data_IF_294808198942
#
_entry.id   IF_294808198942
#
_cell.length_a   1.000
_cell.length_b   1.000
_cell.length_c   1.000
_cell.angle_alpha   90.00
_cell.angle_beta   90.00
_cell.angle_gamma   90.00
#
_symmetry.space_group_name_H-M   'P 1'
#
loop_
_entity.id
_entity.type
_entity.pdbx_description
1 polymer ?
#
# COMPACT_ATOMS: atom_id res chain seq x y z
N UNK A 1 43.38 42.54 -0.94
CA UNK A 1 42.67 41.06 -1.51
C UNK A 1 41.63 40.77 -0.62
N UNK A 2 40.61 40.93 -0.90
CA UNK A 2 39.09 40.35 0.19
C UNK A 2 38.82 39.09 -0.44
N UNK A 3 38.67 38.16 0.43
CA UNK A 3 37.68 37.02 0.42
C UNK A 3 37.03 36.77 -0.81
N UNK A 4 36.71 35.99 -1.56
CA UNK A 4 35.45 35.45 -2.23
C UNK A 4 34.41 34.70 -1.68
N UNK A 5 33.65 34.93 -1.66
CA UNK A 5 32.21 34.48 -0.68
C UNK A 5 31.65 33.01 -1.87
N UNK A 6 31.91 32.18 -2.00
CA UNK A 6 31.65 31.64 -2.86
C UNK A 6 30.09 31.26 -2.15
N UNK A 7 29.07 31.36 -3.01
CA UNK A 7 27.87 31.24 -2.66
C UNK A 7 27.49 29.37 -2.67
N UNK A 8 27.01 29.28 -1.49
CA UNK A 8 26.51 27.73 -1.74
C UNK A 8 25.20 27.59 -2.56
N UNK A 9 24.75 26.42 -3.42
CA UNK A 9 23.78 26.57 -4.13
C UNK A 9 22.80 26.39 -3.53
N UNK A 10 21.82 26.70 -3.37
CA UNK A 10 20.48 26.76 -2.75
C UNK A 10 19.56 25.74 -2.77
N UNK A 11 19.83 25.13 -1.45
CA UNK A 11 18.84 23.64 -1.22
C UNK A 11 17.57 24.33 -1.09
N UNK A 12 16.82 23.59 -2.39
CA UNK A 12 15.47 23.38 -2.43
C UNK A 12 15.37 22.38 -1.32
N UNK A 13 14.93 23.08 -0.07
CA UNK A 13 13.94 22.42 0.91
C UNK A 13 12.73 22.26 0.40
N UNK A 14 12.75 21.05 -0.25
CA UNK A 14 10.81 20.79 -0.34
C UNK A 14 10.25 20.99 0.75
N UNK A 15 9.12 21.19 1.09
CA UNK A 15 8.48 21.40 2.52
C UNK A 15 8.36 19.90 2.73
N UNK A 16 8.44 19.97 4.40
CA UNK A 16 8.72 17.97 5.01
C UNK A 16 6.97 18.13 4.92
N UNK A 17 6.80 16.47 4.82
CA UNK A 17 5.31 16.19 4.69
C UNK A 17 4.46 16.12 5.92
N UNK A 18 3.19 17.10 5.21
CA UNK A 18 2.84 17.46 7.00
C UNK A 18 2.07 16.27 7.20
N UNK A 19 2.23 15.24 6.81
CA UNK A 19 1.44 13.89 7.22
C UNK A 19 1.50 12.30 6.55
N UNK A 20 1.26 11.60 6.68
CA UNK A 20 0.92 10.29 6.03
C UNK A 20 -0.22 9.67 5.16
N UNK A 21 0.19 8.84 4.30
CA UNK A 21 -0.98 8.54 3.60
C UNK A 21 -0.51 6.63 3.61
N UNK A 22 -1.19 6.18 4.29
CA UNK A 22 -0.31 4.68 4.38
C UNK A 22 -1.23 3.73 3.78
N UNK A 23 -0.88 3.42 2.54
CA UNK A 23 -1.85 2.27 1.39
C UNK A 23 -1.43 0.23 2.15
N UNK A 24 -2.07 0.15 2.61
CA UNK A 24 -1.89 -1.70 2.80
C UNK A 24 -2.36 -2.25 1.51
N UNK A 25 -2.02 -3.16 1.26
CA UNK A 25 -2.28 -3.98 -0.12
C UNK A 25 -2.09 -5.41 0.03
N UNK A 26 -3.57 -6.11 0.00
CA UNK A 26 -3.63 -7.49 -0.11
C UNK A 26 -3.35 -8.12 -1.69
N UNK A 27 -2.28 -8.03 -2.03
CA UNK A 27 -1.80 -8.79 -3.45
C UNK A 27 -2.66 -9.84 -3.19
N UNK A 28 -2.48 -11.07 -2.79
CA UNK A 28 -2.90 -12.20 -3.02
C UNK A 28 -4.86 -11.91 -3.61
N UNK A 29 -5.32 -11.18 -2.83
CA UNK A 29 -7.09 -11.14 -2.76
C UNK A 29 -7.06 -10.02 -4.00
N UNK A 30 -6.20 -9.20 -4.22
CA UNK A 30 -6.10 -8.32 -5.89
C UNK A 30 -5.80 -9.07 -6.91
N UNK A 31 -4.59 -10.06 -6.88
CA UNK A 31 -4.21 -11.11 -7.75
C UNK A 31 -5.40 -11.84 -8.85
N UNK A 32 -6.60 -12.52 -7.08
CA UNK A 32 -7.35 -13.46 -7.62
C UNK A 32 -8.17 -12.85 -8.03
N UNK A 33 -8.74 -11.68 -7.67
CA UNK A 33 -10.17 -11.25 -7.81
C UNK A 33 -10.24 -10.42 -9.50
N UNK A 34 -8.38 -9.69 -9.51
CA UNK A 34 -8.07 -9.22 -10.78
C UNK A 34 -7.97 -10.28 -11.94
N UNK A 35 -7.58 -11.03 -11.65
CA UNK A 35 -7.39 -12.76 -12.80
C UNK A 35 -9.09 -12.85 -13.52
N UNK A 36 -10.05 -12.95 -12.19
CA UNK A 36 -11.64 -13.38 -12.69
C UNK A 36 -12.18 -12.19 -13.80
N UNK A 37 -11.97 -10.90 -12.62
CA UNK A 37 -12.71 -10.01 -13.34
C UNK A 37 -12.30 -9.72 -15.19
N UNK A 38 -10.89 -9.61 -15.15
CA UNK A 38 -9.70 -9.39 -16.48
C UNK A 38 -10.83 -9.90 -17.16
N UNK A 39 -10.35 -11.61 -17.15
CA UNK A 39 -10.98 -13.14 -17.96
C UNK A 39 -12.64 -12.66 -18.34
N UNK A 40 -13.64 -12.13 -17.27
CA UNK A 40 -14.77 -12.10 -18.02
C UNK A 40 -15.11 -10.92 -18.57
N UNK A 41 -14.42 -9.51 -18.31
CA UNK A 41 -14.44 -8.46 -19.05
C UNK A 41 -14.00 -8.39 -20.51
N UNK A 42 -12.85 -9.44 -20.47
CA UNK A 42 -12.27 -9.99 -22.13
C UNK A 42 -13.10 -10.58 -22.21
N UNK A 43 -14.21 -11.58 -22.17
CA UNK A 43 -15.06 -12.86 -22.87
C UNK A 43 -14.09 -13.74 -23.02
N UNK A 44 -12.90 -14.25 -22.04
CA UNK A 44 -12.37 -15.60 -22.62
C UNK A 44 -12.69 -16.35 -22.67
N UNK A 45 -12.35 -17.65 -22.81
CA UNK A 45 -12.66 -18.97 -22.79
C UNK A 45 -12.19 -19.50 -21.41
N UNK A 46 -12.14 -18.97 -20.42
CA UNK A 46 -11.48 -19.25 -18.72
C UNK A 46 -11.84 -18.51 -18.15
N UNK A 47 -11.72 -19.10 -17.35
CA UNK A 47 -12.58 -18.49 -15.81
C UNK A 47 -11.78 -17.24 -14.93
N UNK A 48 -10.56 -17.33 -15.43
CA UNK A 48 -9.04 -16.68 -15.10
C UNK A 48 -8.20 -16.68 -15.90
N UNK A 49 -7.54 -15.32 -16.11
CA UNK A 49 -6.20 -15.32 -16.36
C UNK A 49 -4.52 -15.46 -15.81
N UNK A 50 -4.15 -16.27 -15.57
CA UNK A 50 -2.80 -16.73 -14.78
C UNK A 50 -2.01 -15.69 -15.38
N UNK A 51 -1.45 -15.13 -17.07
CA UNK A 51 -0.91 -14.05 -17.08
C UNK A 51 -1.22 -12.42 -16.55
N UNK A 52 -2.34 -12.21 -16.10
CA UNK A 52 -3.28 -11.48 -15.13
C UNK A 52 -1.77 -10.82 -14.28
N UNK A 53 -1.30 -9.22 -14.88
CA UNK A 53 -0.87 -8.48 -13.82
C UNK A 53 -1.31 -7.28 -13.24
N UNK A 54 -1.08 -6.87 -12.55
CA UNK A 54 -1.53 -5.18 -11.57
C UNK A 54 -0.25 -4.05 -11.86
N UNK A 55 -0.79 -3.23 -12.25
CA UNK A 55 0.76 -2.21 -12.02
C UNK A 55 0.20 -1.24 -10.71
N UNK A 56 1.07 -1.79 -9.67
CA UNK A 56 0.90 -1.30 -8.30
C UNK A 56 1.01 0.17 -8.80
N UNK A 57 1.52 0.77 -8.98
CA UNK A 57 1.94 2.42 -9.07
C UNK A 57 0.99 2.83 -9.69
N UNK A 58 0.30 2.71 -10.90
CA UNK A 58 -1.25 3.14 -11.43
C UNK A 58 -2.16 2.94 -10.55
N UNK A 59 -2.38 1.81 -10.08
CA UNK A 59 -3.15 1.50 -8.60
C UNK A 59 -2.97 2.54 -7.99
N UNK A 60 -1.94 2.93 -7.35
CA UNK A 60 -1.80 3.91 -5.88
C UNK A 60 -2.36 4.95 -6.43
N UNK A 61 -1.96 5.41 -7.72
CA UNK A 61 -2.17 6.72 -8.32
C UNK A 61 -4.09 6.63 -8.35
N UNK A 62 -4.96 5.85 -8.85
CA UNK A 62 -6.35 5.70 -8.97
C UNK A 62 -6.61 5.88 -7.72
N UNK A 63 -6.22 4.91 -6.54
CA UNK A 63 -6.47 5.00 -5.20
C UNK A 63 -6.65 6.25 -4.70
N UNK A 64 -5.26 6.78 -4.59
CA UNK A 64 -5.02 8.23 -4.10
C UNK A 64 -6.17 9.25 -4.79
N UNK A 65 -6.38 9.62 -5.81
CA UNK A 65 -7.17 9.96 -6.90
C UNK A 65 -8.86 10.19 -6.66
N UNK A 66 -9.02 8.84 -6.46
CA UNK A 66 -10.19 8.30 -6.42
C UNK A 66 -10.90 8.22 -4.47
N UNK A 67 -9.74 8.47 -3.66
CA UNK A 67 -10.50 8.23 -2.14
C UNK A 67 -10.79 9.27 -1.68
N UNK A 68 -11.17 10.64 -2.16
CA UNK A 68 -11.93 11.49 -1.67
C UNK A 68 -10.65 12.45 -0.57
N UNK A 69 -9.64 12.19 -0.77
CA UNK A 69 -8.43 12.56 0.36
C UNK A 69 -9.23 14.35 0.10
N UNK A 70 -8.49 15.01 1.16
CA UNK A 70 -8.64 16.78 1.53
C UNK A 70 -7.72 17.36 0.81
N UNK A 71 -7.79 18.63 0.38
CA UNK A 71 -6.21 18.99 0.10
C UNK A 71 -5.18 19.23 0.64
N UNK A 72 -4.87 18.89 2.09
CA UNK A 72 -4.23 18.47 3.27
C UNK A 72 -3.77 16.89 2.74
N UNK A 73 -4.61 16.07 2.66
CA UNK A 73 -3.95 14.75 3.18
C UNK A 73 -3.27 14.53 1.43
N UNK A 74 -4.11 15.21 0.42
CA UNK A 74 -3.22 14.68 -0.77
C UNK A 74 -1.59 15.60 -1.30
N UNK A 75 -1.53 15.71 0.11
CA UNK A 75 0.34 16.76 0.20
C UNK A 75 1.08 15.62 1.10
N UNK A 76 -0.02 14.18 1.87
CA UNK A 76 0.74 13.37 2.93
C UNK A 76 2.20 12.86 2.25
N UNK A 77 2.73 12.39 2.43
CA UNK A 77 3.78 11.18 2.29
C UNK A 77 3.22 9.92 2.13
N UNK A 78 3.70 9.15 0.71
CA UNK A 78 2.64 8.02 0.57
C UNK A 78 3.57 6.67 1.23
N UNK A 79 3.10 6.33 2.10
CA UNK A 79 3.76 5.20 2.58
C UNK A 79 3.28 3.65 2.09
N UNK A 80 3.45 2.91 1.03
CA UNK A 80 2.97 1.67 0.54
C UNK A 80 3.08 0.35 0.90
N UNK A 81 2.72 -0.17 1.46
CA UNK A 81 2.94 -1.88 2.28
C UNK A 81 2.24 -2.72 1.36
N UNK A 82 2.78 -3.68 0.50
CA UNK A 82 2.50 -4.45 -0.34
C UNK A 82 2.32 -6.06 0.29
N UNK A 83 1.17 -6.87 0.56
CA UNK A 83 1.17 -8.04 1.74
C UNK A 83 0.99 -9.47 0.45
N UNK A 84 1.91 -10.43 0.33
CA UNK A 84 1.29 -11.23 -0.57
C UNK A 84 2.14 -12.63 -0.29
N UNK A 85 2.27 -13.59 -1.16
CA UNK A 85 3.28 -14.68 -1.48
C UNK A 85 3.44 -14.07 -2.83
N UNK A 86 5.08 -14.90 -2.43
CA UNK A 86 5.84 -14.64 -3.97
C UNK A 86 5.33 -14.54 -4.89
N UNK A 87 5.10 -14.12 -6.27
CA UNK A 87 4.71 -14.72 -7.35
C UNK A 87 6.03 -15.12 -8.07
N UNK A 88 5.73 -15.57 -9.14
CA UNK A 88 6.98 -16.58 -9.85
C UNK A 88 7.43 -15.91 -10.00
N UNK A 89 8.91 -16.14 -10.57
CA UNK A 89 10.49 -15.04 -10.68
C UNK A 89 10.63 -13.88 -11.89
N UNK A 90 9.75 -13.12 -12.14
CA UNK A 90 9.50 -12.34 -12.85
C UNK A 90 10.48 -10.76 -12.25
N UNK A 91 11.44 -10.81 -12.81
CA UNK A 91 12.45 -10.06 -11.89
C UNK A 91 12.19 -8.26 -12.02
N UNK A 92 11.44 -7.71 -13.38
CA UNK A 92 10.97 -6.85 -13.89
C UNK A 92 10.19 -6.08 -12.69
N UNK A 93 8.92 -6.89 -11.98
CA UNK A 93 8.10 -6.63 -11.49
C UNK A 93 8.54 -5.67 -9.82
N UNK A 94 9.49 -6.52 -9.21
CA UNK A 94 10.12 -6.18 -8.09
C UNK A 94 11.29 -4.60 -8.45
N UNK A 95 11.74 -5.02 -9.56
CA UNK A 95 12.91 -3.76 -9.76
C UNK A 95 11.73 -2.63 -9.69
N UNK A 96 10.74 -2.39 -10.53
CA UNK A 96 9.92 -1.40 -10.72
C UNK A 96 9.12 -0.80 -9.46
N UNK A 97 9.41 -1.66 -7.90
CA UNK A 97 8.91 -1.30 -6.87
C UNK A 97 9.73 -0.43 -6.12
N UNK A 98 10.86 -0.74 -6.34
CA UNK A 98 12.57 -0.15 -5.60
C UNK A 98 12.05 1.45 -6.29
N UNK A 99 11.38 2.08 -7.42
CA UNK A 99 11.70 3.40 -7.11
C UNK A 99 10.55 4.24 -6.55
N UNK A 100 9.75 3.95 -5.54
CA UNK A 100 8.70 4.40 -4.95
C UNK A 100 9.49 3.78 -3.64
N UNK A 101 8.97 4.53 -2.48
CA UNK A 101 9.29 4.41 -0.83
C UNK A 101 7.86 3.18 -0.45
N UNK A 102 7.72 2.29 -1.38
CA UNK A 102 7.07 0.99 -1.00
C UNK A 102 8.08 0.03 -0.58
N UNK A 103 7.49 -0.53 0.52
CA UNK A 103 7.50 -1.48 1.57
C UNK A 103 6.91 -2.38 1.00
N UNK A 104 8.09 -3.40 0.35
CA UNK A 104 7.61 -5.21 -0.33
C UNK A 104 7.13 -5.57 1.35
N UNK A 105 6.27 -6.62 2.07
CA UNK A 105 6.28 -7.48 2.59
C UNK A 105 5.93 -8.88 2.13
N UNK A 106 6.53 -9.64 1.69
CA UNK A 106 6.38 -10.65 1.16
C UNK A 106 7.21 -12.22 2.40
N UNK A 107 5.65 -13.17 2.52
CA UNK A 107 6.35 -13.86 3.52
C UNK A 107 6.11 -15.46 2.47
N UNK A 108 7.02 -16.12 2.51
CA UNK A 108 6.63 -17.56 2.05
C UNK A 108 5.53 -18.36 2.35
N UNK A 109 5.16 -18.82 1.58
CA UNK A 109 3.76 -19.88 1.99
C UNK A 109 4.46 -20.94 2.71
N UNK A 110 3.74 -21.45 3.54
CA UNK A 110 4.28 -22.52 4.19
C UNK A 110 4.14 -23.76 3.28
N UNK A 111 4.94 -24.28 3.24
CA UNK A 111 5.38 -25.65 2.28
C UNK A 111 4.67 -26.89 3.59
N UNK A 112 4.39 -26.83 4.47
CA UNK A 112 4.03 -27.61 5.67
C UNK A 112 2.51 -27.58 5.84
N UNK A 113 1.74 -26.92 5.53
CA UNK A 113 0.37 -26.60 5.79
C UNK A 113 -0.48 -26.14 4.77
N UNK A 114 0.01 -25.67 3.26
CA UNK A 114 -0.96 -25.22 2.33
C UNK A 114 -1.90 -23.73 2.70
N UNK A 115 -1.39 -23.34 3.75
CA UNK A 115 -2.32 -22.28 4.37
C UNK A 115 -1.31 -20.90 4.05
N UNK A 116 -2.51 -20.18 3.37
CA UNK A 116 -1.80 -18.64 3.36
C UNK A 116 -1.89 -17.77 4.50
N UNK A 117 -2.55 -18.29 6.04
CA UNK A 117 -2.51 -17.18 7.04
C UNK A 117 -1.64 -16.96 7.67
N UNK A 118 -0.97 -16.78 7.44
CA UNK A 118 0.06 -15.50 7.71
C UNK A 118 0.44 -14.04 7.27
N UNK A 119 -0.09 -14.16 6.20
CA UNK A 119 -0.11 -12.89 5.26
C UNK A 119 -0.83 -11.78 5.92
N UNK A 120 -2.17 -12.56 5.90
CA UNK A 120 -3.41 -11.93 6.32
C UNK A 120 -3.09 -11.18 7.26
N UNK A 121 -2.58 -12.02 8.65
CA UNK A 121 -2.76 -11.68 10.41
C UNK A 121 -1.84 -10.55 10.30
N UNK A 122 -0.47 -10.75 9.87
CA UNK A 122 0.69 -9.49 9.37
C UNK A 122 0.35 -8.29 8.60
N UNK A 123 -0.61 -8.37 7.79
CA UNK A 123 -1.38 -7.24 7.46
C UNK A 123 -2.01 -6.66 8.58
N UNK A 124 -3.29 -7.23 8.85
CA UNK A 124 -4.05 -6.93 10.07
C UNK A 124 -3.01 -6.31 10.97
N UNK A 125 -1.92 -6.53 11.57
CA UNK A 125 -0.90 -6.44 12.56
C UNK A 125 -0.23 -5.57 12.01
N UNK A 126 0.24 -5.00 11.18
CA UNK A 126 0.75 -3.56 10.94
C UNK A 126 0.22 -2.74 10.53
N UNK A 127 -1.31 -2.65 9.49
CA UNK A 127 -1.98 -1.88 10.10
C UNK A 127 -2.18 -0.79 11.11
N UNK A 128 -3.07 -1.93 12.24
CA UNK A 128 -2.92 -1.83 13.88
C UNK A 128 -1.70 -0.60 14.51
N UNK A 129 -0.86 -1.93 14.46
CA UNK A 129 0.37 -1.09 14.71
C UNK A 129 0.65 -0.04 14.46
N UNK A 130 0.89 0.61 12.55
CA UNK A 130 1.38 1.68 12.25
C UNK A 130 0.08 2.80 12.68
N UNK A 131 -1.03 2.86 12.76
CA UNK A 131 -2.17 3.16 13.37
C UNK A 131 -1.38 3.77 14.54
N UNK A 132 -1.15 2.69 15.56
CA UNK A 132 -1.01 3.17 17.02
C UNK A 132 0.49 4.06 16.93
N UNK A 133 1.28 3.49 16.53
CA UNK A 133 2.46 4.76 16.10
C UNK A 133 2.34 6.32 16.06
N UNK A 134 1.85 6.13 14.54
CA UNK A 134 1.08 7.28 14.42
C UNK A 134 0.36 8.34 15.31
N UNK A 135 -0.95 7.67 15.70
CA UNK A 135 -1.71 8.73 16.99
C UNK A 135 -0.65 8.60 18.27
N UNK A 136 0.16 7.81 18.52
CA UNK A 136 1.20 8.15 19.54
C UNK A 136 2.25 9.52 19.43
N UNK A 137 2.31 9.35 18.19
CA UNK A 137 3.54 10.56 17.74
C UNK A 137 2.82 11.55 17.16
N UNK A 138 1.70 11.92 17.32
CA UNK A 138 0.71 12.53 16.77
C UNK A 138 0.96 13.18 14.96
N UNK A 139 1.35 12.26 14.71
CA UNK A 139 1.47 12.02 13.07
C UNK A 139 -0.27 12.46 12.58
N UNK A 140 -0.12 13.19 11.51
CA UNK A 140 -1.65 13.11 10.78
C UNK A 140 -1.79 11.64 9.60
N UNK A 141 -2.29 11.28 9.93
CA UNK A 141 -2.47 10.01 8.81
C UNK A 141 -3.99 9.65 8.38
N UNK A 142 -3.62 9.45 7.13
CA UNK A 142 -4.99 8.74 6.52
C UNK A 142 -4.43 6.74 6.19
N UNK A 143 -5.49 6.22 5.83
CA UNK A 143 -5.13 4.73 5.95
C UNK A 143 -6.08 4.31 5.07
N UNK A 144 -5.24 3.64 4.32
CA UNK A 144 -6.44 2.94 3.04
C UNK A 144 -5.73 1.70 2.87
N UNK A 145 -6.30 0.84 2.59
CA UNK A 145 -6.81 -0.89 3.03
C UNK A 145 -7.08 -1.09 1.48
N UNK A 146 -6.41 -2.11 1.06
CA UNK A 146 -6.71 -2.77 -0.31
C UNK A 146 -7.07 -4.22 -0.16
N UNK A 147 -8.21 -4.75 0.03
CA UNK A 147 -8.50 -6.14 -0.20
C UNK A 147 -10.02 -6.24 0.53
N UNK A 148 -10.48 -7.58 0.03
CA UNK A 148 -11.93 -8.00 -0.24
C UNK A 148 -11.79 -8.42 0.60
N UNK A 149 -10.84 -8.92 1.85
CA UNK A 149 -11.37 -10.44 2.86
C UNK A 149 -12.02 -9.51 4.40
N UNK A 150 -12.63 -10.30 4.91
CA UNK A 150 -13.59 -9.67 5.84
C UNK A 150 -12.97 -9.35 7.18
N UNK A 151 -11.63 -10.19 7.06
CA UNK A 151 -10.60 -10.41 8.07
C UNK A 151 -10.15 -8.75 8.41
N UNK A 152 -9.72 -8.09 7.38
CA UNK A 152 -9.47 -6.47 7.79
C UNK A 152 -10.64 -5.97 8.60
N UNK A 153 -11.99 -6.24 8.66
CA UNK A 153 -12.34 -4.95 9.40
C UNK A 153 -12.12 -5.29 10.74
N UNK A 154 -11.57 -5.78 11.34
CA UNK A 154 -11.06 -5.81 12.75
C UNK A 154 -10.30 -4.41 12.62
N UNK A 155 -9.30 -4.53 11.69
CA UNK A 155 -8.16 -3.74 11.79
C UNK A 155 -8.79 -2.18 11.55
N UNK A 156 -9.84 -1.93 10.56
CA UNK A 156 -10.58 -0.60 10.61
C UNK A 156 -11.19 -0.22 11.33
N UNK A 157 -11.85 -1.21 12.38
CA UNK A 157 -12.53 -0.57 13.68
C UNK A 157 -11.88 -0.02 14.23
N UNK A 158 -10.38 -0.95 14.62
CA UNK A 158 -9.33 -0.45 15.65
C UNK A 158 -9.12 0.92 15.26
N UNK A 159 -8.63 1.18 13.86
CA UNK A 159 -8.10 2.37 13.43
C UNK A 159 -8.62 3.34 13.78
N UNK A 160 -10.20 3.56 12.96
CA UNK A 160 -11.32 4.42 12.88
C UNK A 160 -11.88 4.46 14.25
N UNK A 161 -11.77 3.70 14.78
CA UNK A 161 -12.45 3.53 16.39
C UNK A 161 -11.63 3.84 17.64
N UNK A 162 -10.50 3.23 17.71
CA UNK A 162 -9.45 3.58 19.00
C UNK A 162 -8.32 4.71 18.87
N UNK A 163 -8.12 5.01 17.55
CA UNK A 163 -6.97 5.74 17.05
C UNK A 163 -7.50 7.30 16.05
N UNK A 164 -8.93 6.92 16.17
CA UNK A 164 -9.62 8.04 15.43
C UNK A 164 -8.85 8.41 14.25
N UNK A 165 -8.35 7.45 13.15
CA UNK A 165 -8.03 7.68 12.33
C UNK A 165 -8.64 7.36 10.76
N UNK A 166 -8.70 8.25 9.81
CA UNK A 166 -9.66 8.38 8.75
C UNK A 166 -8.92 7.17 7.95
N UNK A 167 -9.79 5.97 7.34
CA UNK A 167 -9.77 4.72 6.98
C UNK A 167 -10.49 4.71 6.04
N UNK A 168 -10.30 4.14 4.48
CA UNK A 168 -10.84 4.21 3.25
C UNK A 168 -10.26 2.30 2.99
N UNK A 169 -11.66 1.69 2.87
CA UNK A 169 -12.16 0.60 2.61
C UNK A 169 -11.76 0.70 0.94
N UNK A 170 -10.53 -0.48 -0.21
CA UNK A 170 -11.12 -0.60 -1.47
C UNK A 170 -11.08 -2.65 -1.90
N UNK A 171 -11.92 -2.74 -2.34
CA UNK A 171 -12.32 -4.25 -2.80
C UNK A 171 -12.77 -4.39 -3.95
#
# INVERSE_FOLDING_TARGET
MAPTVLESPTDVAGELPIGDAHIFIDNSNLWIAGQRTYAERMGLQVSWDPTWRSDIEWLCTVILQNSNLTPEEQQYDVKVNLYGSIPPPVDTFWKKIDSYNVRVSVLARSTWTKKEKQVDAKLVAECVKTAAEAHFKEIPSVFIIVSGDRDVHAAIQTIAGDYSHKVHLWA
#
